data_IF_681371036670
#
_entry.id   IF_681371036670
#
_cell.length_a   1.000
_cell.length_b   1.000
_cell.length_c   1.000
_cell.angle_alpha   90.00
_cell.angle_beta   90.00
_cell.angle_gamma   90.00
#
_symmetry.space_group_name_H-M   'P 1'
#
loop_
_entity.id
_entity.type
_entity.pdbx_description
1 polymer ?
#
# COMPACT_ATOMS: atom_id res chain seq x y z
N UNK A 1 35.86 6.52 -28.52
CA UNK A 1 34.67 6.18 -28.41
C UNK A 1 34.39 4.76 -28.34
N UNK A 2 35.04 3.74 -27.97
CA UNK A 2 35.06 2.53 -27.12
C UNK A 2 34.72 2.73 -25.96
N UNK A 3 35.31 3.66 -24.84
CA UNK A 3 35.02 3.69 -23.68
C UNK A 3 33.97 4.63 -23.72
N UNK A 4 33.08 5.25 -24.47
CA UNK A 4 31.99 5.76 -24.16
C UNK A 4 30.80 4.79 -24.07
N UNK A 5 30.80 3.32 -25.20
CA UNK A 5 29.69 2.81 -25.48
C UNK A 5 29.95 1.73 -23.84
N UNK A 6 31.13 1.82 -23.32
CA UNK A 6 30.64 1.03 -22.17
C UNK A 6 30.04 1.88 -21.50
N UNK A 7 30.51 2.99 -21.09
CA UNK A 7 29.91 4.21 -19.99
C UNK A 7 28.49 4.11 -20.52
N UNK A 8 27.76 3.84 -21.29
CA UNK A 8 26.51 3.89 -21.89
C UNK A 8 26.40 2.69 -21.13
N UNK A 9 26.39 1.37 -21.43
CA UNK A 9 25.56 0.41 -21.32
C UNK A 9 25.97 0.07 -19.79
N UNK A 10 27.17 0.70 -19.22
CA UNK A 10 27.05 0.66 -17.50
C UNK A 10 26.36 1.69 -16.77
N UNK A 11 25.80 2.54 -17.28
CA UNK A 11 24.48 3.60 -17.05
C UNK A 11 23.50 2.68 -17.16
N UNK A 12 22.94 2.29 -18.44
CA UNK A 12 21.83 1.29 -18.65
C UNK A 12 21.69 -0.10 -18.10
N UNK A 13 22.56 -0.40 -17.51
CA UNK A 13 22.86 -1.56 -16.25
C UNK A 13 22.30 -1.17 -15.15
N UNK A 14 22.54 0.11 -14.62
CA UNK A 14 22.57 0.83 -13.34
C UNK A 14 21.29 0.86 -13.24
N UNK A 15 20.85 1.62 -14.39
CA UNK A 15 19.06 2.39 -14.27
C UNK A 15 18.60 0.69 -14.31
N UNK A 16 18.63 -0.30 -14.93
CA UNK A 16 18.02 -1.44 -14.74
C UNK A 16 17.54 -2.42 -13.49
N UNK A 17 18.62 -2.35 -12.83
CA UNK A 17 18.89 -2.52 -11.56
C UNK A 17 17.83 -1.75 -10.25
N UNK A 18 18.02 -0.49 -10.46
CA UNK A 18 17.42 0.09 -9.62
C UNK A 18 16.03 0.25 -10.46
N UNK A 19 15.80 0.05 -11.28
CA UNK A 19 14.45 -0.54 -11.59
C UNK A 19 13.66 -2.15 -11.33
N UNK A 20 14.51 -2.62 -10.90
CA UNK A 20 14.22 -4.10 -10.65
C UNK A 20 13.92 -3.82 -9.52
N UNK A 21 14.69 -3.51 -8.77
CA UNK A 21 14.88 -3.39 -7.17
C UNK A 21 13.87 -2.82 -6.36
N UNK A 22 13.58 -0.92 -6.84
CA UNK A 22 12.26 -0.22 -6.63
C UNK A 22 11.17 -1.50 -6.50
N UNK A 23 10.97 -2.11 -7.79
CA UNK A 23 9.67 -3.14 -7.72
C UNK A 23 8.86 -3.90 -5.90
N UNK A 24 10.57 -4.13 -5.78
CA UNK A 24 10.64 -5.50 -5.11
C UNK A 24 10.40 -4.57 -3.70
N UNK A 25 10.97 -3.45 -3.08
CA UNK A 25 11.07 -2.61 -2.17
C UNK A 25 9.83 -2.41 -1.92
N UNK A 26 8.95 -1.80 -2.89
CA UNK A 26 6.92 -1.10 -3.19
C UNK A 26 6.14 -2.58 -2.55
N UNK A 27 7.00 -3.38 -2.87
CA UNK A 27 6.20 -4.98 -3.10
C UNK A 27 6.18 -5.66 -1.15
N UNK A 28 7.10 -5.15 -0.88
CA UNK A 28 7.42 -5.31 0.26
C UNK A 28 6.92 -4.48 1.55
N UNK A 29 6.69 -3.29 1.01
CA UNK A 29 5.88 -2.11 1.67
C UNK A 29 4.47 -2.63 1.95
N UNK A 30 4.20 -3.98 2.07
CA UNK A 30 2.42 -4.59 2.75
C UNK A 30 2.60 -4.10 3.86
N UNK A 31 1.66 -3.08 4.00
CA UNK A 31 1.33 -2.16 4.64
C UNK A 31 0.96 -3.77 6.53
N UNK A 32 1.75 -3.17 7.47
CA UNK A 32 1.59 -4.45 8.09
C UNK A 32 0.69 -4.46 8.97
N UNK A 33 0.40 -6.10 9.45
CA UNK A 33 -1.17 -7.07 9.40
C UNK A 33 -1.87 -6.08 10.54
N UNK A 34 -1.50 -5.16 11.23
CA UNK A 34 -1.20 -4.17 12.18
C UNK A 34 -2.49 -3.03 11.43
N UNK A 35 -1.33 -2.23 10.76
CA UNK A 35 -2.00 -1.19 10.04
C UNK A 35 -3.30 -1.63 9.20
N UNK A 36 -3.17 -2.17 8.65
CA UNK A 36 -4.22 -2.80 7.65
C UNK A 36 -5.58 -3.38 8.39
N UNK A 37 -5.29 -3.84 9.32
CA UNK A 37 -6.59 -4.55 10.26
C UNK A 37 -7.26 -3.07 10.67
N UNK A 38 -6.08 -2.11 11.26
CA UNK A 38 -6.47 -0.86 12.08
C UNK A 38 -7.16 0.33 11.04
N UNK A 39 -6.56 0.29 10.19
CA UNK A 39 -6.82 2.09 9.47
C UNK A 39 -8.21 1.41 8.18
N UNK A 40 -8.04 0.21 7.65
CA UNK A 40 -9.11 -0.25 6.74
C UNK A 40 -10.87 -0.38 7.17
N UNK A 41 -11.18 1.36 7.04
CA UNK A 41 -12.44 1.75 7.51
C UNK A 41 -13.29 0.10 6.80
N UNK A 42 -13.24 -0.11 6.04
CA UNK A 42 -14.75 -0.65 5.60
C UNK A 42 -14.86 -2.48 6.34
N UNK A 43 -13.46 -2.86 6.45
CA UNK A 43 -13.19 -3.58 7.58
C UNK A 43 -14.02 -3.39 9.18
N UNK A 44 -13.21 -2.25 9.47
CA UNK A 44 -13.73 -1.59 10.91
C UNK A 44 -15.55 -1.19 10.77
N UNK A 45 -16.04 -0.89 9.61
CA UNK A 45 -17.84 -1.23 9.28
C UNK A 45 -18.15 -2.40 9.62
N UNK A 46 -17.35 -3.37 9.06
CA UNK A 46 -18.04 -5.06 8.95
C UNK A 46 -17.96 -5.51 9.97
N UNK A 47 -17.02 -4.99 10.93
CA UNK A 47 -17.18 -5.85 12.40
C UNK A 47 -18.14 -4.81 13.38
N UNK A 48 -18.51 -4.05 13.07
CA UNK A 48 -19.73 -2.70 13.51
C UNK A 48 -21.17 -3.73 13.38
N UNK A 49 -21.38 -4.53 14.67
CA UNK A 49 -22.97 -4.68 14.81
C UNK A 49 -23.44 -3.74 15.08
N UNK A 50 -24.56 -2.91 14.83
CA UNK A 50 -24.92 -2.44 14.82
C UNK A 50 -26.14 -2.80 16.28
N UNK A 51 -25.74 -2.30 17.60
CA UNK A 51 -26.61 -2.56 18.67
C UNK A 51 -28.27 -3.04 18.14
N UNK A 52 -28.90 -3.40 18.17
CA UNK A 52 -31.02 -4.00 18.16
C UNK A 52 -30.95 -2.67 18.71
N UNK A 53 -31.41 -1.59 17.76
CA UNK A 53 -32.84 -0.51 17.90
C UNK A 53 -33.49 -1.31 19.01
N UNK A 54 -33.45 -1.29 20.36
CA UNK A 54 -34.72 -1.24 21.21
C UNK A 54 -35.66 -0.10 21.16
N UNK A 55 -36.42 0.35 19.96
CA UNK A 55 -37.44 1.12 19.93
C UNK A 55 -36.82 2.00 19.42
N UNK A 56 -37.26 2.39 17.83
CA UNK A 56 -37.47 3.46 17.15
C UNK A 56 -38.32 4.66 17.97
N UNK A 57 -37.68 5.03 19.04
CA UNK A 57 -38.13 6.18 19.51
C UNK A 57 -37.90 7.47 18.73
N UNK A 58 -38.50 8.13 18.25
CA UNK A 58 -38.00 9.31 17.70
C UNK A 58 -37.59 10.26 18.14
N UNK A 59 -36.10 10.95 17.92
CA UNK A 59 -35.44 11.74 18.88
C UNK A 59 -34.70 12.96 17.88
N UNK A 60 -35.90 14.08 17.62
CA UNK A 60 -35.72 15.29 17.14
C UNK A 60 -34.49 15.98 17.68
N UNK A 61 -33.27 16.18 17.24
CA UNK A 61 -32.13 16.83 17.44
C UNK A 61 -31.00 17.09 16.63
#
# INVERSE_FOLDING_TARGET
MRNQRRFVFSLLFIAFLQLFFTQAILAAVDSSSCVTCHTNESLIKSLYKAPPLLHAEEGEG
#
